data_IF_932076761952
#
_entry.id   IF_932076761952
#
_cell.length_a   1.000
_cell.length_b   1.000
_cell.length_c   1.000
_cell.angle_alpha   90.00
_cell.angle_beta   90.00
_cell.angle_gamma   90.00
#
_symmetry.space_group_name_H-M   'P 1'
#
loop_
_entity.id
_entity.type
_entity.pdbx_description
1 polymer ?
#
# COMPACT_ATOMS: atom_id res chain seq x y z
N UNK A 1 -1.53 8.91 7.40
CA UNK A 1 -2.32 8.19 6.99
C UNK A 1 -1.57 6.50 7.58
N UNK A 2 -2.41 6.39 8.84
CA UNK A 2 -2.68 5.25 9.13
C UNK A 2 -3.59 4.37 9.00
N UNK A 3 -4.04 3.20 9.33
CA UNK A 3 -4.74 2.42 9.67
C UNK A 3 -4.66 1.50 11.07
N UNK A 4 -5.60 1.27 12.01
CA UNK A 4 -5.72 0.56 12.72
C UNK A 4 -6.59 -1.07 12.85
N UNK A 5 -5.85 -1.66 13.03
CA UNK A 5 -6.47 -3.47 13.02
C UNK A 5 -6.01 -4.09 13.97
N UNK A 6 -7.40 -4.57 14.39
CA UNK A 6 -6.26 -5.25 16.16
C UNK A 6 -6.99 -6.84 15.25
N UNK A 7 -5.34 -7.46 15.90
CA UNK A 7 -5.37 -8.83 15.46
C UNK A 7 -6.57 -10.05 15.79
N UNK A 8 -7.49 -10.52 15.57
CA UNK A 8 -8.49 -11.47 15.51
C UNK A 8 -8.31 -12.50 15.23
N UNK A 9 -9.14 -13.20 14.48
CA UNK A 9 -9.29 -15.04 14.18
C UNK A 9 -8.20 -15.51 13.24
N UNK A 10 -7.09 -14.58 12.60
CA UNK A 10 -6.00 -15.43 11.73
C UNK A 10 -4.63 -15.76 12.48
N UNK A 11 -4.92 -15.64 14.00
CA UNK A 11 -3.76 -16.61 14.95
C UNK A 11 -3.46 -17.49 14.72
N UNK A 12 -2.16 -18.17 14.96
CA UNK A 12 -1.83 -19.59 15.05
C UNK A 12 -0.58 -19.64 16.05
N UNK A 13 -1.20 -19.96 17.45
CA UNK A 13 -0.06 -19.94 18.51
C UNK A 13 0.30 -18.69 18.83
N UNK A 14 -0.59 -18.12 19.49
CA UNK A 14 -0.77 -16.56 19.50
C UNK A 14 -0.25 -16.04 19.16
N UNK A 15 0.18 -15.96 17.37
CA UNK A 15 1.30 -15.32 16.37
C UNK A 15 -0.26 -15.16 15.77
N UNK A 16 -0.26 -13.81 14.87
CA UNK A 16 -0.46 -13.60 13.63
C UNK A 16 -0.07 -14.49 12.66
N UNK A 17 -0.81 -15.14 11.75
CA UNK A 17 -0.60 -15.53 10.44
C UNK A 17 0.14 -14.76 9.24
N UNK A 18 0.53 -15.21 8.34
CA UNK A 18 1.62 -14.16 6.94
C UNK A 18 -0.06 -13.97 6.23
N UNK A 19 -0.68 -14.33 5.82
CA UNK A 19 -2.39 -14.15 5.17
C UNK A 19 -3.06 -13.00 5.75
N UNK A 20 -3.03 -12.78 7.02
CA UNK A 20 -3.30 -11.46 7.82
C UNK A 20 -2.77 -10.61 7.84
N UNK A 21 -1.63 -10.23 7.74
CA UNK A 21 -0.30 -9.42 7.76
C UNK A 21 -1.12 -8.76 6.28
N UNK A 22 -0.99 -9.70 5.07
CA UNK A 22 -1.34 -8.88 3.18
C UNK A 22 -2.72 -8.72 3.54
N UNK A 23 -3.72 -8.78 4.80
CA UNK A 23 -4.77 -8.43 4.18
C UNK A 23 -4.71 -7.12 4.86
N UNK A 24 -4.12 -6.75 6.56
CA UNK A 24 -3.85 -5.55 7.18
C UNK A 24 -3.30 -4.74 5.93
N UNK A 25 -2.68 -4.83 5.31
CA UNK A 25 -1.54 -3.90 4.11
C UNK A 25 -2.78 -3.58 3.25
N UNK A 26 -3.70 -4.86 2.65
CA UNK A 26 -4.52 -4.48 1.29
C UNK A 26 -5.47 -3.65 2.12
N UNK A 27 -5.97 -3.66 2.81
CA UNK A 27 -7.01 -2.62 3.54
C UNK A 27 -6.29 -1.63 3.40
N UNK A 28 -5.37 -1.15 3.81
CA UNK A 28 -4.21 0.38 3.88
C UNK A 28 -4.43 0.78 2.62
N UNK A 29 -3.92 -0.02 2.14
CA UNK A 29 -3.72 0.21 0.40
C UNK A 29 -5.42 0.70 -0.18
N UNK A 30 -6.47 -0.06 -0.01
CA UNK A 30 -7.64 0.50 -0.70
C UNK A 30 -7.79 1.80 -0.08
N UNK A 31 -7.58 1.84 1.30
CA UNK A 31 -7.45 3.62 1.97
C UNK A 31 -6.92 4.54 1.12
N UNK A 32 -5.32 4.29 0.80
CA UNK A 32 -4.80 5.05 0.13
C UNK A 32 -4.82 5.33 -1.06
N UNK A 33 -5.85 4.27 -2.36
CA UNK A 33 -6.58 4.49 -3.11
C UNK A 33 -7.40 5.31 -3.63
N UNK A 34 -8.51 5.41 -2.33
CA UNK A 34 -9.58 5.58 -2.44
C UNK A 34 -9.17 7.31 -2.06
N UNK A 35 -8.27 7.52 -1.74
CA UNK A 35 -7.75 9.23 -1.94
C UNK A 35 -6.97 9.67 -3.88
N UNK A 36 -6.74 8.84 -4.13
CA UNK A 36 -6.49 9.17 -5.39
C UNK A 36 -7.74 8.82 -6.05
N UNK A 37 -8.62 8.95 -5.76
CA UNK A 37 -9.64 8.47 -6.87
C UNK A 37 -9.74 6.60 -7.65
N UNK A 38 -8.59 6.15 -7.43
CA UNK A 38 -8.74 4.83 -7.90
C UNK A 38 -8.90 3.71 -7.35
N UNK A 39 -10.05 3.77 -5.45
CA UNK A 39 -10.82 2.45 -5.06
C UNK A 39 -11.57 1.68 -5.74
N UNK A 40 -12.08 0.91 -4.89
CA UNK A 40 -13.19 -0.26 -5.33
C UNK A 40 -14.23 0.30 -5.83
N UNK A 41 -14.61 2.20 -5.96
CA UNK A 41 -15.98 2.77 -5.97
C UNK A 41 -15.40 3.20 -7.41
N UNK A 42 -14.37 3.93 -7.73
CA UNK A 42 -14.24 4.60 -8.64
C UNK A 42 -13.82 3.48 -9.99
N UNK A 43 -13.18 2.32 -9.74
CA UNK A 43 -12.94 1.64 -10.41
C UNK A 43 -14.17 0.50 -11.17
N UNK A 44 -15.53 0.83 -10.31
CA UNK A 44 -16.59 0.41 -10.88
C UNK A 44 -17.13 1.70 -11.90
N UNK A 45 -16.91 2.80 -11.24
CA UNK A 45 -17.82 4.00 -12.34
C UNK A 45 -16.85 4.10 -13.97
N UNK A 46 -15.36 4.08 -13.04
CA UNK A 46 -14.30 4.29 -14.63
C UNK A 46 -13.99 3.27 -15.21
N UNK A 47 -14.49 2.56 -15.28
CA UNK A 47 -13.77 1.28 -15.72
C UNK A 47 -12.18 0.91 -15.87
N UNK A 48 -12.09 1.60 -14.42
CA UNK A 48 -10.06 1.77 -14.01
C UNK A 48 -9.80 1.05 -13.11
N UNK A 49 -8.93 0.23 -12.87
CA UNK A 49 -8.35 0.05 -11.65
C UNK A 49 -6.51 -0.33 -11.44
N UNK A 50 -6.27 -0.08 -10.19
CA UNK A 50 -5.59 -1.15 -10.52
C UNK A 50 -4.33 -2.41 -10.11
N UNK A 51 -3.53 -2.80 -10.56
CA UNK A 51 -3.58 -4.50 -10.38
C UNK A 51 -1.87 -4.28 -9.93
N UNK A 52 -1.76 -4.86 -8.82
CA UNK A 52 -0.99 -5.48 -7.85
C UNK A 52 0.22 -6.41 -9.05
N UNK A 53 1.60 -5.73 -9.22
CA UNK A 53 1.98 -6.94 -10.59
C UNK A 53 3.22 -7.49 -9.37
N UNK A 54 3.84 -6.73 -8.32
CA UNK A 54 5.32 -6.96 -7.57
C UNK A 54 4.88 -6.84 -6.28
N UNK A 55 5.30 -7.82 -5.41
CA UNK A 55 5.22 -7.22 -3.64
C UNK A 55 6.56 -7.52 -3.18
N UNK A 56 6.79 -7.43 -2.06
CA UNK A 56 8.03 -7.38 -0.93
C UNK A 56 7.92 -7.50 0.53
N UNK A 57 7.57 -8.16 0.61
CA UNK A 57 6.92 -8.56 2.24
C UNK A 57 7.84 -8.83 2.99
N UNK A 58 8.23 -8.02 4.25
CA UNK A 58 9.21 -8.43 5.17
C UNK A 58 8.22 -8.38 6.89
N UNK A 59 8.68 -9.78 7.63
CA UNK A 59 8.30 -9.97 8.86
C UNK A 59 9.28 -9.67 9.59
N UNK A 60 9.48 -8.73 10.29
CA UNK A 60 10.52 -8.37 11.39
C UNK A 60 10.01 -8.14 12.81
N UNK A 61 8.77 -8.55 13.39
CA UNK A 61 8.56 -8.76 15.09
C UNK A 61 6.87 -9.45 14.90
N UNK A 62 6.56 -10.56 15.60
CA UNK A 62 5.68 -11.09 15.75
C UNK A 62 4.70 -10.27 16.61
N UNK A 63 3.24 -10.31 16.00
CA UNK A 63 2.41 -9.56 16.60
C UNK A 63 1.66 -10.69 17.40
N UNK A 64 1.01 -10.83 18.32
CA UNK A 64 0.38 -11.89 19.32
C UNK A 64 -1.36 -11.39 19.41
N UNK A 65 -1.75 -12.56 19.38
CA UNK A 65 -3.45 -12.19 19.86
C UNK A 65 -3.76 -11.17 20.56
N UNK A 66 -4.68 -10.76 20.31
CA UNK A 66 -4.93 -9.59 21.01
C UNK A 66 -4.14 -7.63 21.01
N UNK A 67 -2.99 -8.11 19.88
CA UNK A 67 -2.37 -7.01 20.13
C UNK A 67 -3.13 -5.99 18.92
N UNK A 68 -2.68 -4.63 18.83
CA UNK A 68 -3.62 -3.82 17.59
C UNK A 68 -1.66 -3.19 16.58
N UNK A 69 -2.42 -3.06 15.75
CA UNK A 69 -1.34 -2.81 14.95
C UNK A 69 -1.56 -1.25 14.26
N UNK A 70 -0.54 -0.30 13.74
CA UNK A 70 -0.66 0.65 12.86
C UNK A 70 0.24 0.72 11.32
N UNK A 71 -0.88 0.56 10.48
CA UNK A 71 0.46 0.57 9.00
C UNK A 71 0.39 2.41 8.89
N UNK A 72 1.35 2.70 8.40
CA UNK A 72 1.61 3.67 8.14
C UNK A 72 2.23 4.22 6.48
N UNK A 73 1.94 4.33 5.07
CA UNK A 73 2.63 4.61 4.20
C UNK A 73 4.12 5.55 4.45
N UNK A 74 4.90 5.20 4.19
CA UNK A 74 6.45 5.87 4.29
C UNK A 74 7.46 6.08 2.88
N UNK A 75 6.43 5.67 2.08
CA UNK A 75 7.09 6.07 0.91
C UNK A 75 5.98 5.84 -0.32
N UNK A 76 6.03 6.66 -1.20
CA UNK A 76 4.98 6.84 -2.47
C UNK A 76 5.71 7.53 -3.52
N UNK A 77 5.41 6.53 -4.57
CA UNK A 77 5.81 7.52 -6.34
C UNK A 77 5.33 6.87 -7.36
N UNK A 78 5.43 7.51 -8.35
CA UNK A 78 4.67 6.94 -9.74
C UNK A 78 5.20 7.22 -10.63
N UNK A 79 4.90 6.57 -12.18
CA UNK A 79 5.33 7.14 -13.18
C UNK A 79 3.66 7.37 -14.01
N UNK A 80 3.96 7.13 -15.02
CA UNK A 80 2.17 7.47 -15.86
C UNK A 80 1.46 6.17 -15.59
N UNK A 81 2.23 5.27 -15.94
CA UNK A 81 1.77 3.84 -15.64
C UNK A 81 1.14 3.04 -14.29
N UNK A 82 2.59 3.34 -13.31
CA UNK A 82 2.81 2.40 -11.90
C UNK A 82 2.86 2.98 -11.25
N UNK A 83 2.48 2.83 -9.81
CA UNK A 83 2.88 3.55 -8.96
C UNK A 83 3.40 2.21 -7.76
N UNK A 84 4.71 2.60 -6.90
CA UNK A 84 5.01 1.73 -5.80
C UNK A 84 4.85 2.80 -4.42
N UNK A 85 4.63 1.78 -3.44
CA UNK A 85 4.26 2.59 -2.25
C UNK A 85 4.72 1.65 -1.13
N UNK A 86 5.16 1.82 0.10
CA UNK A 86 5.99 1.19 1.08
C UNK A 86 4.93 1.95 2.69
N UNK A 87 4.27 0.60 2.88
CA UNK A 87 3.96 0.78 4.32
C UNK A 87 5.08 -0.09 5.23
N UNK A 88 4.66 0.55 6.39
CA UNK A 88 5.61 0.19 7.39
C UNK A 88 3.99 -0.34 8.36
N UNK A 89 4.22 -1.71 9.00
CA UNK A 89 3.21 -1.90 10.05
C UNK A 89 3.71 -2.01 11.34
N UNK A 90 3.44 -1.34 12.57
CA UNK A 90 3.90 -1.38 13.74
C UNK A 90 2.85 -1.62 15.09
N UNK A 91 3.38 -2.42 15.64
CA UNK A 91 2.38 -2.97 17.07
C UNK A 91 2.38 -1.63 17.72
N UNK A 92 1.13 -1.47 18.02
CA UNK A 92 0.70 -0.38 18.68
C UNK A 92 1.05 0.05 19.90
N UNK A 93 0.81 -0.55 20.95
CA UNK A 93 1.36 -0.84 22.49
C UNK A 93 3.14 -0.18 22.44
N UNK A 94 4.18 -1.52 21.99
CA UNK A 94 5.32 -1.76 21.92
C UNK A 94 6.14 -0.66 21.03
N UNK A 95 5.37 0.08 20.30
CA UNK A 95 6.08 0.74 18.66
C UNK A 95 6.90 0.04 18.20
N UNK A 96 7.23 -1.42 18.39
CA UNK A 96 8.02 -2.00 17.21
C UNK A 96 7.76 -2.76 15.74
N UNK A 97 8.35 -2.26 15.12
CA UNK A 97 8.08 -2.63 13.59
C UNK A 97 7.98 -3.95 13.50
N UNK A 98 6.73 -4.61 12.70
CA UNK A 98 5.75 -6.29 12.97
C UNK A 98 6.49 -6.28 11.29
N UNK A 99 6.36 -5.73 10.31
CA UNK A 99 6.22 -5.99 9.06
C UNK A 99 6.50 -4.98 8.16
N UNK A 100 6.76 -5.17 6.99
CA UNK A 100 6.67 -3.68 5.91
C UNK A 100 6.14 -4.34 4.40
N UNK A 101 5.84 -3.75 4.06
CA UNK A 101 5.58 -4.11 2.44
C UNK A 101 5.75 -2.88 1.26
N UNK A 102 6.62 -3.35 0.33
CA UNK A 102 6.92 -2.16 -0.67
C UNK A 102 6.33 -3.30 -2.17
N UNK A 103 5.88 -2.44 -2.55
CA UNK A 103 4.38 -3.17 -3.71
C UNK A 103 4.36 -1.94 -5.14
N UNK A 104 4.08 -2.91 -6.09
CA UNK A 104 4.21 -1.80 -7.05
C UNK A 104 2.91 -2.64 -8.37
N UNK A 105 1.86 -1.55 -8.50
CA UNK A 105 0.77 -1.68 -8.84
C UNK A 105 0.88 -1.43 -10.87
N UNK A 106 -0.04 -1.64 -11.22
CA UNK A 106 0.11 -0.38 -12.84
C UNK A 106 -1.58 -0.39 -12.97
N UNK A 107 -1.87 0.57 -13.84
CA UNK A 107 -3.04 1.04 -14.23
C UNK A 107 -3.53 0.28 -15.33
N UNK A 108 -4.53 -0.20 -14.76
CA UNK A 108 -5.41 -0.65 -16.26
C UNK A 108 -7.10 -0.47 -16.75
N UNK A 109 -6.72 -0.60 -17.75
CA UNK A 109 -7.99 0.12 -18.42
C UNK A 109 -9.19 -1.21 -18.41
N UNK A 110 -9.75 -1.75 -17.98
CA UNK A 110 -10.22 -3.07 -17.19
C UNK A 110 -11.60 -3.43 -18.43
N UNK A 111 -11.95 -2.35 -19.51
CA UNK A 111 -12.82 -2.48 -20.39
C UNK A 111 -11.77 -3.49 -21.62
N UNK A 112 -10.74 -3.05 -22.10
CA UNK A 112 -9.75 -3.37 -22.46
C UNK A 112 -8.79 -4.21 -22.45
N UNK A 113 -8.46 -4.27 -21.02
CA UNK A 113 -7.59 -5.12 -20.20
C UNK A 113 -6.53 -4.86 -20.68
N UNK A 114 -6.09 -4.18 -20.53
CA UNK A 114 -4.54 -3.35 -21.19
C UNK A 114 -4.12 -2.89 -19.66
N UNK A 115 -2.68 -2.25 -20.06
CA UNK A 115 -2.40 -1.32 -19.38
C UNK A 115 -2.74 -0.20 -20.13
N UNK A 116 -2.66 1.04 -18.66
CA UNK A 116 -3.10 2.41 -19.49
C UNK A 116 -2.63 3.55 -18.40
N UNK A 117 -2.14 4.67 -19.18
CA UNK A 117 -1.70 5.76 -18.29
C UNK A 117 -3.09 6.45 -17.34
N UNK A 118 -2.16 6.88 -16.31
CA UNK A 118 -3.21 7.27 -15.17
C UNK A 118 -3.73 8.91 -16.07
N UNK A 119 -4.89 9.18 -15.80
CA UNK A 119 -5.36 10.40 -15.94
C UNK A 119 -5.14 11.40 -15.84
N UNK A 120 -4.85 12.92 -15.82
CA UNK A 120 -3.95 14.21 -15.19
C UNK A 120 -4.64 14.32 -14.08
N UNK A 121 -5.91 13.65 -13.56
CA UNK A 121 -6.49 14.30 -12.34
C UNK A 121 -5.61 13.51 -11.17
N UNK A 122 -5.57 12.23 -11.58
CA UNK A 122 -4.87 11.33 -10.63
C UNK A 122 -3.92 11.95 -10.73
N UNK A 123 -2.71 12.17 -11.69
CA UNK A 123 -1.40 12.63 -11.22
C UNK A 123 -1.22 13.82 -10.46
N UNK A 124 -2.09 14.56 -11.13
CA UNK A 124 -2.29 15.82 -9.75
C UNK A 124 -2.26 15.04 -8.70
N UNK A 125 -3.03 14.73 -8.32
CA UNK A 125 -3.77 14.26 -6.55
C UNK A 125 -2.28 13.19 -6.17
N UNK A 126 -1.88 12.16 -6.92
CA UNK A 126 -0.78 11.93 -6.37
C UNK A 126 0.58 12.80 -6.08
N UNK A 127 0.69 13.83 -7.39
CA UNK A 127 2.13 14.68 -7.33
C UNK A 127 1.82 15.36 -5.53
N UNK A 128 0.48 15.73 -5.78
CA UNK A 128 0.15 16.56 -4.21
C UNK A 128 0.46 16.07 -3.02
N UNK A 129 -0.20 14.62 -3.15
CA UNK A 129 0.31 13.94 -2.16
C UNK A 129 1.80 13.58 -2.00
N UNK A 130 2.77 13.41 -2.89
CA UNK A 130 4.03 13.16 -2.86
C UNK A 130 4.61 14.76 -2.46
N UNK A 131 4.55 15.57 -2.63
CA UNK A 131 4.91 16.91 -2.33
C UNK A 131 4.64 17.16 -1.00
N UNK A 132 3.33 16.70 -0.23
CA UNK A 132 2.89 17.30 0.81
C UNK A 132 3.70 16.13 1.60
N UNK A 133 4.19 15.13 1.69
CA UNK A 133 4.81 13.64 2.13
C UNK A 133 6.23 13.82 2.10
N UNK A 134 7.08 14.54 1.67
CA UNK A 134 8.53 14.36 0.57
C UNK A 134 9.28 13.73 2.08
N UNK A 135 9.33 14.73 2.93
CA UNK A 135 10.23 14.92 4.11
C UNK A 135 9.91 13.59 4.99
N UNK A 136 8.66 13.01 5.39
CA UNK A 136 8.63 11.83 5.68
C UNK A 136 8.87 10.57 5.22
N UNK A 137 8.90 10.38 3.32
CA UNK A 137 9.48 9.56 3.25
C UNK A 137 10.78 9.33 3.04
N UNK A 138 11.20 8.15 3.05
CA UNK A 138 12.20 7.13 3.62
C UNK A 138 12.45 6.19 2.03
N UNK A 139 13.19 6.23 1.19
CA UNK A 139 14.13 5.84 0.38
C UNK A 139 14.61 4.15 0.27
N UNK A 140 15.39 4.43 1.66
CA UNK A 140 15.95 3.14 1.92
C UNK A 140 15.55 1.65 1.47
N UNK A 141 16.50 0.38 1.09
CA UNK A 141 16.21 -0.38 0.75
C UNK A 141 15.04 -0.80 0.52
N UNK A 142 14.40 0.56 -0.71
CA UNK A 142 13.77 0.21 -1.72
C UNK A 142 13.99 -0.58 -2.62
N UNK A 143 13.49 -1.75 -3.36
CA UNK A 143 13.85 -2.05 -5.00
C UNK A 143 12.94 -1.87 -6.23
N UNK A 144 11.49 -2.03 -5.87
CA UNK A 144 10.51 -1.68 -6.56
C UNK A 144 10.55 -0.32 -7.92
N UNK A 145 11.04 0.96 -6.58
CA UNK A 145 10.91 2.24 -7.08
C UNK A 145 11.84 2.46 -7.94
N UNK A 146 12.94 1.85 -8.19
CA UNK A 146 14.18 1.84 -9.24
C UNK A 146 14.07 1.41 -11.07
N UNK A 147 12.22 0.47 -10.97
CA UNK A 147 11.57 0.06 -12.02
C UNK A 147 10.68 1.19 -12.86
N UNK A 148 10.41 2.47 -11.54
CA UNK A 148 9.58 3.61 -12.56
C UNK A 148 10.46 4.05 -13.02
N UNK A 149 9.51 4.38 -14.61
CA UNK A 149 10.28 5.28 -15.83
C UNK A 149 9.79 6.60 -16.23
N UNK A 150 10.55 7.27 -15.32
CA UNK A 150 10.28 9.14 -15.03
C UNK A 150 10.51 9.77 -16.66
#
# INVERSE_FOLDING_TARGET
HSSHRRQRQMCIRDSMNVAYYVLIFDEASEGMLNKFKMGAIDAKANNRSTMVVESRITYNNEVKENEEVDVYCNFFDHDKKRLVVRYEMYEKETKKLAATLESMSLYIDLEKRKVTEFEQEKLDIMDKFINENKEKFNSENLVLSGKLKK
#
